data_IF_766672897828
#
_entry.id   IF_766672897828
#
_cell.length_a   1.000
_cell.length_b   1.000
_cell.length_c   1.000
_cell.angle_alpha   90.00
_cell.angle_beta   90.00
_cell.angle_gamma   90.00
#
_symmetry.space_group_name_H-M   'P 1'
#
loop_
_entity.id
_entity.type
_entity.pdbx_description
1 polymer ?
#
# COMPACT_ATOMS: atom_id res chain seq x y z
N UNK A 1 -16.88 12.23 -22.19
CA UNK A 1 -16.56 11.23 -21.67
C UNK A 1 -16.52 10.75 -20.37
N UNK A 2 -17.38 9.92 -19.22
CA UNK A 2 -17.50 9.88 -18.17
C UNK A 2 -16.18 9.44 -17.31
N UNK A 3 -15.51 9.61 -16.57
CA UNK A 3 -14.13 9.78 -16.04
C UNK A 3 -14.45 7.94 -14.93
N UNK A 4 -13.21 7.16 -15.84
CA UNK A 4 -13.48 5.77 -15.44
C UNK A 4 -12.61 6.23 -13.86
N UNK A 5 -13.31 5.19 -12.80
CA UNK A 5 -12.37 4.72 -11.80
C UNK A 5 -11.64 4.28 -11.91
N UNK A 6 -10.74 3.17 -11.20
CA UNK A 6 -9.18 3.62 -10.88
C UNK A 6 -9.29 1.90 -11.19
N UNK A 7 -10.42 1.34 -10.48
CA UNK A 7 -10.79 -0.19 -11.26
C UNK A 7 -11.10 -0.33 -12.85
N UNK A 8 -11.97 0.01 -13.07
CA UNK A 8 -12.14 0.21 -14.35
C UNK A 8 -11.33 0.72 -15.62
N UNK A 9 -10.59 2.20 -15.01
CA UNK A 9 -9.35 1.95 -15.89
C UNK A 9 -8.20 0.93 -15.88
N UNK A 10 -8.07 0.13 -14.39
CA UNK A 10 -7.17 -0.88 -14.74
C UNK A 10 -7.81 -1.82 -15.45
N UNK A 11 -9.17 -2.36 -15.19
CA UNK A 11 -9.96 -3.36 -16.44
C UNK A 11 -9.51 -3.18 -17.73
N UNK A 12 -10.17 -1.90 -17.87
CA UNK A 12 -10.15 -1.37 -19.56
C UNK A 12 -8.59 -1.46 -20.14
N UNK A 13 -7.30 -1.53 -19.45
CA UNK A 13 -6.50 -1.46 -19.78
C UNK A 13 -5.30 -2.63 -19.84
N UNK A 14 -5.81 -3.41 -18.74
CA UNK A 14 -5.61 -4.91 -19.02
C UNK A 14 -6.13 -5.53 -20.08
N UNK A 15 -7.62 -5.42 -20.39
CA UNK A 15 -8.23 -5.71 -21.42
C UNK A 15 -7.65 -5.69 -22.80
N UNK A 16 -7.39 -4.21 -22.97
CA UNK A 16 -6.98 -3.86 -24.34
C UNK A 16 -5.20 -4.48 -25.00
N UNK A 17 -4.30 -4.57 -23.67
CA UNK A 17 -3.26 -5.15 -23.83
C UNK A 17 -3.20 -6.83 -24.07
N UNK A 18 -4.20 -7.48 -23.32
CA UNK A 18 -4.52 -8.93 -23.73
C UNK A 18 -4.84 -8.59 -25.06
N UNK A 19 -5.83 -8.31 -25.41
CA UNK A 19 -6.16 -7.86 -27.05
C UNK A 19 -5.51 -8.03 -27.99
N UNK A 20 -4.42 -7.15 -27.78
CA UNK A 20 -3.20 -7.08 -28.09
C UNK A 20 -1.75 -8.18 -28.71
N UNK A 21 -1.98 -8.89 -27.53
CA UNK A 21 -1.43 -9.95 -27.52
C UNK A 21 -1.53 -11.12 -28.41
N UNK A 22 -3.15 -11.12 -27.97
CA UNK A 22 -4.11 -12.35 -28.47
C UNK A 22 -4.14 -12.33 -30.59
N UNK A 23 -3.71 -10.64 -30.82
CA UNK A 23 -3.03 -10.94 -32.07
C UNK A 23 -2.01 -11.48 -32.80
N UNK A 24 -1.16 -11.65 -31.92
CA UNK A 24 0.41 -12.52 -32.23
C UNK A 24 0.21 -13.95 -31.50
N UNK A 25 -0.73 -14.37 -30.57
CA UNK A 25 -0.53 -16.10 -30.50
C UNK A 25 -1.58 -16.94 -30.86
N UNK A 26 -1.48 -17.77 -30.58
CA UNK A 26 -2.21 -19.07 -31.11
C UNK A 26 -3.41 -20.04 -29.41
N UNK A 27 -4.28 -20.40 -29.89
CA UNK A 27 -4.19 -20.84 -28.84
C UNK A 27 -3.95 -21.83 -27.68
N UNK A 28 -3.29 -22.79 -28.93
CA UNK A 28 -2.03 -23.45 -27.90
C UNK A 28 -0.71 -22.93 -27.88
N UNK A 29 -0.73 -21.71 -27.40
CA UNK A 29 0.41 -21.48 -27.43
C UNK A 29 0.77 -21.53 -25.44
N UNK A 30 1.91 -22.09 -25.35
CA UNK A 30 2.31 -22.01 -23.53
C UNK A 30 2.67 -20.71 -23.02
N UNK A 31 1.55 -20.48 -22.63
CA UNK A 31 1.90 -19.23 -21.20
C UNK A 31 2.03 -19.56 -20.20
N UNK A 32 3.68 -18.60 -19.46
CA UNK A 32 3.77 -18.57 -18.04
C UNK A 32 3.97 -17.10 -17.91
N UNK A 33 3.04 -17.30 -16.58
CA UNK A 33 2.90 -16.06 -15.64
C UNK A 33 3.57 -16.15 -14.50
N UNK A 34 4.71 -14.94 -14.60
CA UNK A 34 5.28 -14.57 -13.12
C UNK A 34 5.00 -14.34 -11.69
N UNK A 35 4.18 -15.21 -11.07
CA UNK A 35 3.97 -14.59 -9.87
C UNK A 35 2.69 -15.44 -9.59
N UNK A 36 2.12 -15.20 -8.22
CA UNK A 36 0.74 -16.09 -7.38
C UNK A 36 0.10 -14.61 -7.35
N UNK A 37 0.65 -13.56 -7.36
CA UNK A 37 0.04 -12.28 -6.89
C UNK A 37 -1.40 -12.16 -7.75
N UNK A 38 -2.58 -11.19 -6.96
CA UNK A 38 -3.64 -11.31 -7.10
C UNK A 38 -3.91 -10.67 -9.07
N UNK A 39 -2.44 -9.64 -9.58
CA UNK A 39 -2.77 -9.51 -10.63
C UNK A 39 -2.25 -10.29 -11.57
N UNK A 40 -1.81 -11.62 -11.07
CA UNK A 40 -1.25 -12.87 -11.88
C UNK A 40 -2.73 -13.46 -12.16
N UNK A 41 -3.32 -13.83 -11.22
CA UNK A 41 -4.31 -14.23 -11.10
C UNK A 41 -5.62 -13.62 -12.07
N UNK A 42 -5.73 -12.33 -11.82
CA UNK A 42 -6.94 -11.38 -12.82
C UNK A 42 -6.34 -11.95 -14.39
N UNK A 43 -4.97 -11.94 -14.72
CA UNK A 43 -4.56 -12.01 -15.81
C UNK A 43 -4.66 -13.53 -16.25
N UNK A 44 -4.34 -14.45 -15.59
CA UNK A 44 -4.93 -15.43 -16.18
C UNK A 44 -6.15 -15.86 -16.55
N UNK A 45 -7.21 -15.76 -15.18
CA UNK A 45 -8.44 -15.75 -15.73
C UNK A 45 -8.83 -15.23 -16.75
N UNK A 46 -8.56 -14.15 -17.52
CA UNK A 46 -8.63 -13.35 -18.83
C UNK A 46 -8.45 -14.54 -19.69
N UNK A 47 -7.20 -14.83 -19.79
CA UNK A 47 -6.57 -15.77 -20.48
C UNK A 47 -7.24 -17.19 -20.51
N UNK A 48 -8.19 -17.97 -19.61
CA UNK A 48 -8.68 -18.82 -19.25
C UNK A 48 -10.12 -18.74 -20.08
N UNK A 49 -10.49 -17.16 -20.10
CA UNK A 49 -12.15 -16.81 -20.78
C UNK A 49 -11.88 -16.65 -22.31
N UNK A 50 -10.85 -16.38 -22.91
CA UNK A 50 -10.26 -16.57 -23.97
C UNK A 50 -9.58 -17.79 -24.22
N UNK A 51 -9.62 -19.06 -23.64
CA UNK A 51 -9.37 -20.34 -24.08
C UNK A 51 -8.04 -20.39 -24.45
N UNK A 52 -7.73 -19.62 -23.63
CA UNK A 52 -6.16 -20.13 -23.64
C UNK A 52 -6.01 -21.22 -22.37
N UNK A 53 -5.66 -22.60 -22.82
CA UNK A 53 -5.53 -24.04 -22.26
C UNK A 53 -4.07 -24.13 -21.32
N UNK A 54 -3.02 -23.57 -21.98
CA UNK A 54 -1.74 -23.79 -21.79
C UNK A 54 -0.76 -23.14 -21.15
N UNK A 55 -1.67 -22.80 -19.38
CA UNK A 55 -1.32 -21.61 -18.83
C UNK A 55 -0.51 -22.22 -17.59
N UNK A 56 0.53 -21.68 -17.35
CA UNK A 56 1.05 -21.76 -15.84
C UNK A 56 1.85 -20.68 -15.27
N UNK A 57 1.17 -21.02 -13.75
CA UNK A 57 2.54 -19.94 -12.63
C UNK A 57 3.42 -20.44 -12.60
N UNK A 58 4.66 -19.02 -12.26
CA UNK A 58 5.41 -19.68 -11.78
C UNK A 58 6.03 -18.62 -10.59
N UNK A 59 7.26 -19.14 -9.82
CA UNK A 59 7.58 -18.39 -8.91
C UNK A 59 9.43 -18.62 -8.61
N UNK A 60 10.00 -17.68 -8.59
CA UNK A 60 11.50 -18.17 -7.70
C UNK A 60 11.59 -18.56 -6.95
N UNK A 61 10.53 -19.04 -6.02
CA UNK A 61 10.50 -19.73 -4.56
C UNK A 61 9.31 -19.99 -4.87
N UNK A 62 8.46 -21.09 -5.70
CA UNK A 62 7.29 -21.83 -5.55
C UNK A 62 6.89 -22.48 -3.94
N UNK A 63 6.23 -21.88 -3.04
CA UNK A 63 5.42 -22.52 -1.93
C UNK A 63 4.26 -23.21 -1.87
N UNK A 64 3.33 -23.45 -3.35
CA UNK A 64 2.16 -24.07 -3.42
C UNK A 64 2.91 -24.63 -5.30
N UNK A 65 1.84 -25.91 -5.37
CA UNK A 65 2.13 -26.09 -6.71
C UNK A 65 1.12 -26.13 -7.59
N UNK A 66 -0.26 -25.85 -6.86
CA UNK A 66 -1.44 -25.40 -7.81
C UNK A 66 -1.94 -23.65 -7.30
N UNK A 67 -2.70 -23.74 -8.19
CA UNK A 67 -3.32 -21.93 -7.60
C UNK A 67 -4.72 -21.82 -9.15
N UNK A 68 -5.72 -21.63 -8.30
CA UNK A 68 -6.81 -21.52 -9.49
C UNK A 68 -6.96 -22.54 -10.27
N UNK A 69 -6.65 -23.79 -10.03
CA UNK A 69 -6.71 -24.80 -11.26
C UNK A 69 -6.01 -24.99 -12.30
N UNK A 70 -4.64 -24.33 -11.99
CA UNK A 70 -3.11 -23.97 -12.57
C UNK A 70 -2.19 -24.27 -12.42
N UNK A 71 -0.95 -25.11 -12.62
CA UNK A 71 0.19 -25.36 -12.25
C UNK A 71 1.05 -24.35 -11.67
N UNK A 72 1.59 -24.16 -10.52
CA UNK A 72 3.24 -23.70 -10.06
C UNK A 72 4.00 -24.09 -10.41
N UNK A 73 4.87 -23.61 -11.01
CA UNK A 73 6.20 -23.72 -11.35
C UNK A 73 6.79 -22.97 -10.70
N UNK A 74 8.37 -24.26 -10.16
CA UNK A 74 9.44 -23.50 -10.43
C UNK A 74 10.12 -22.74 -11.45
N UNK A 75 11.21 -21.91 -11.27
CA UNK A 75 11.79 -21.28 -12.40
C UNK A 75 12.94 -22.45 -13.25
N UNK A 76 13.10 -23.40 -12.61
CA UNK A 76 13.94 -24.51 -13.09
C UNK A 76 12.88 -25.29 -13.98
N UNK A 77 11.59 -25.71 -14.03
CA UNK A 77 10.66 -26.27 -14.77
C UNK A 77 10.02 -25.38 -15.76
N UNK A 78 9.69 -24.14 -15.50
CA UNK A 78 9.76 -23.66 -16.64
C UNK A 78 11.00 -22.82 -17.28
N UNK A 79 12.26 -23.50 -17.39
CA UNK A 79 13.24 -23.31 -18.43
C UNK A 79 13.17 -24.67 -19.07
N UNK A 80 12.48 -25.80 -18.52
CA UNK A 80 12.65 -27.00 -19.14
C UNK A 80 10.96 -26.85 -20.02
N UNK A 81 10.52 -26.05 -19.87
CA UNK A 81 9.02 -26.13 -20.72
C UNK A 81 9.26 -25.48 -21.61
N UNK A 82 9.87 -23.95 -21.71
CA UNK A 82 10.19 -23.54 -22.16
C UNK A 82 9.01 -22.63 -22.98
N UNK A 83 8.36 -21.68 -22.71
CA UNK A 83 6.96 -21.31 -22.83
C UNK A 83 7.23 -20.36 -23.73
N UNK A 84 6.17 -20.18 -24.88
CA UNK A 84 5.96 -19.41 -25.87
C UNK A 84 6.11 -17.82 -25.63
N UNK A 85 5.52 -17.77 -24.30
CA UNK A 85 5.66 -16.08 -23.83
C UNK A 85 5.65 -16.50 -22.29
N UNK A 86 6.19 -15.28 -22.05
CA UNK A 86 6.19 -14.87 -20.23
C UNK A 86 5.43 -13.83 -20.63
N UNK A 87 4.43 -13.54 -19.18
CA UNK A 87 3.83 -12.44 -18.56
C UNK A 87 4.36 -12.08 -17.32
N UNK A 88 4.62 -10.87 -17.30
CA UNK A 88 5.03 -10.87 -15.61
C UNK A 88 4.04 -10.86 -15.03
N UNK A 89 3.57 -10.85 -13.77
CA UNK A 89 2.37 -10.59 -12.31
C UNK A 89 2.63 -9.41 -11.98
N UNK A 90 4.09 -8.97 -12.25
CA UNK A 90 4.14 -7.91 -11.24
C UNK A 90 3.58 -6.78 -11.99
N UNK A 91 2.64 -5.75 -11.52
CA UNK A 91 2.68 -4.32 -11.79
C UNK A 91 3.55 -3.35 -11.31
N UNK A 92 4.30 -3.78 -10.34
CA UNK A 92 5.25 -2.62 -9.52
C UNK A 92 6.13 -2.93 -9.94
N UNK A 93 7.11 -4.21 -10.26
CA UNK A 93 8.63 -4.49 -10.98
C UNK A 93 8.40 -5.35 -11.82
N UNK A 94 7.71 -5.36 -12.89
CA UNK A 94 7.89 -6.32 -14.04
C UNK A 94 9.63 -6.69 -14.66
N UNK A 95 10.14 -5.22 -14.65
CA UNK A 95 11.93 -5.71 -14.99
C UNK A 95 12.34 -6.12 -14.05
N UNK A 96 12.23 -6.08 -12.82
CA UNK A 96 13.19 -7.43 -11.75
C UNK A 96 12.91 -8.65 -12.06
N UNK A 97 11.43 -9.16 -12.49
CA UNK A 97 11.03 -10.36 -12.72
C UNK A 97 11.94 -10.39 -14.67
N UNK A 98 11.65 -9.63 -15.08
CA UNK A 98 12.19 -10.15 -16.49
C UNK A 98 14.17 -10.07 -16.26
N UNK A 99 14.89 -9.84 -15.39
CA UNK A 99 16.07 -9.64 -14.85
C UNK A 99 16.47 -11.44 -14.66
N UNK A 100 15.25 -11.75 -13.31
CA UNK A 100 15.41 -13.03 -13.13
C UNK A 100 15.19 -14.09 -14.04
N UNK A 101 14.00 -13.69 -14.99
CA UNK A 101 13.92 -14.72 -15.93
C UNK A 101 14.98 -15.52 -17.12
N UNK A 102 16.21 -14.20 -17.11
CA UNK A 102 16.83 -13.95 -18.35
C UNK A 102 18.29 -14.51 -17.47
N UNK A 103 18.34 -14.51 -15.75
CA UNK A 103 19.42 -14.88 -15.24
C UNK A 103 19.79 -16.58 -15.09
N UNK A 104 17.82 -16.72 -15.39
CA UNK A 104 17.96 -18.50 -15.63
C UNK A 104 18.07 -19.18 -16.79
N UNK A 105 18.33 -18.00 -17.90
CA UNK A 105 19.02 -18.69 -19.02
C UNK A 105 17.91 -19.16 -20.09
N UNK A 106 16.52 -17.90 -19.65
CA UNK A 106 15.24 -18.48 -20.27
C UNK A 106 15.13 -17.45 -21.14
N UNK A 107 15.43 -17.44 -22.88
CA UNK A 107 15.29 -17.55 -24.23
C UNK A 107 13.75 -16.73 -24.32
N UNK A 108 12.44 -17.08 -23.30
CA UNK A 108 10.97 -17.02 -24.06
C UNK A 108 10.61 -15.33 -24.31
N UNK A 109 10.17 -14.86 -24.96
CA UNK A 109 9.45 -14.19 -25.11
C UNK A 109 9.32 -13.40 -23.75
N UNK A 110 9.39 -11.98 -22.99
CA UNK A 110 8.71 -11.63 -22.25
C UNK A 110 7.73 -10.17 -22.49
N UNK A 111 6.62 -10.15 -21.56
CA UNK A 111 5.55 -8.91 -21.90
C UNK A 111 5.60 -8.54 -20.11
N UNK A 112 5.00 -7.56 -20.16
CA UNK A 112 4.16 -6.89 -19.64
C UNK A 112 3.59 -5.51 -19.39
N UNK A 113 2.50 -5.63 -18.89
CA UNK A 113 1.92 -3.68 -19.13
C UNK A 113 2.63 -2.83 -18.97
N UNK A 114 2.96 -1.72 -19.55
CA UNK A 114 3.26 -0.71 -19.26
C UNK A 114 2.80 0.32 -18.56
N UNK A 115 3.38 0.88 -17.68
CA UNK A 115 3.21 1.94 -16.77
C UNK A 115 1.87 0.86 -15.69
N UNK A 116 2.13 -0.18 -15.30
CA UNK A 116 1.34 -0.89 -14.72
C UNK A 116 0.94 -0.33 -13.19
N UNK A 117 2.20 0.15 -12.70
CA UNK A 117 2.13 0.92 -11.22
C UNK A 117 1.26 1.95 -10.95
N UNK A 118 0.74 2.47 -11.80
CA UNK A 118 -0.33 3.36 -11.56
C UNK A 118 -1.77 2.74 -11.22
N UNK A 119 -1.74 1.09 -11.74
CA UNK A 119 -3.09 0.53 -11.60
C UNK A 119 -3.55 -0.02 -10.36
N UNK A 120 -4.83 -0.93 -9.91
CA UNK A 120 -4.75 -1.52 -8.95
C UNK A 120 -4.30 -3.01 -9.11
N UNK A 121 -3.82 -3.19 -8.22
CA UNK A 121 -3.05 -4.93 -8.89
C UNK A 121 -4.85 -5.86 -8.22
N UNK A 122 -5.53 -5.32 -7.42
CA UNK A 122 -6.78 -6.07 -6.79
C UNK A 122 -7.61 -4.97 -6.82
N UNK A 123 -8.69 -5.20 -8.45
CA UNK A 123 -9.52 -4.38 -8.88
C UNK A 123 -10.91 -4.51 -8.12
N UNK A 124 -11.25 -4.45 -7.00
CA UNK A 124 -12.26 -4.45 -6.04
C UNK A 124 -13.32 -3.12 -5.76
N UNK A 125 -14.29 -3.16 -6.67
CA UNK A 125 -15.34 -2.24 -6.14
C UNK A 125 -16.33 -2.06 -5.25
N UNK A 126 -16.81 -1.34 -4.78
CA UNK A 126 -18.18 -1.61 -3.61
C UNK A 126 -18.81 0.00 -3.42
N UNK A 127 -20.08 0.04 -3.83
CA UNK A 127 -20.77 0.80 -3.72
C UNK A 127 -20.77 1.97 -2.53
N UNK A 128 -20.60 0.90 -1.21
CA UNK A 128 -20.59 1.25 -0.24
C UNK A 128 -19.51 1.68 0.35
N UNK A 129 -18.43 1.39 -0.10
CA UNK A 129 -16.99 2.39 0.23
C UNK A 129 -17.00 3.55 -0.70
N UNK A 130 -17.56 3.62 -1.83
CA UNK A 130 -17.71 4.63 -2.76
C UNK A 130 -18.31 5.84 -2.27
N UNK A 131 -19.62 5.67 -1.41
CA UNK A 131 -20.12 6.40 -0.96
C UNK A 131 -19.30 7.50 -0.04
N UNK A 132 -18.97 6.53 0.89
CA UNK A 132 -17.96 6.55 1.90
C UNK A 132 -17.07 7.97 1.81
N UNK A 133 -16.19 7.31 0.58
CA UNK A 133 -15.06 7.98 0.64
C UNK A 133 -15.76 9.72 -0.28
N UNK A 134 -17.16 9.59 -1.08
CA UNK A 134 -17.34 10.46 -1.52
C UNK A 134 -18.03 11.44 -0.44
N UNK A 135 -18.41 10.87 0.76
CA UNK A 135 -18.69 11.86 2.39
C UNK A 135 -17.22 12.57 2.60
N UNK A 136 -16.22 11.91 2.92
CA UNK A 136 -15.27 12.08 3.47
C UNK A 136 -14.36 13.33 2.48
N UNK A 137 -14.34 13.46 1.72
CA UNK A 137 -13.76 13.90 0.69
C UNK A 137 -14.44 15.46 1.38
N UNK A 138 -13.07 16.11 1.65
CA UNK A 138 -13.01 17.69 1.85
C UNK A 138 -14.02 18.14 3.33
N UNK A 139 -14.47 16.67 4.54
CA UNK A 139 -15.05 17.20 5.18
C UNK A 139 -14.43 17.70 6.53
N UNK A 140 -13.01 17.82 6.65
CA UNK A 140 -12.48 18.66 7.57
C UNK A 140 -11.33 19.68 6.85
N UNK A 141 -12.06 20.56 5.92
CA UNK A 141 -11.19 21.10 5.26
C UNK A 141 -10.87 22.60 5.94
N UNK A 142 -9.88 22.86 5.89
CA UNK A 142 -9.04 23.97 6.57
C UNK A 142 -8.41 23.64 7.79
N UNK A 143 -9.08 22.30 8.17
CA UNK A 143 -8.20 21.69 9.66
C UNK A 143 -6.73 21.18 9.70
N UNK A 144 -6.23 21.14 10.93
CA UNK A 144 -5.06 20.40 11.46
C UNK A 144 -5.23 18.50 11.24
N UNK A 145 -4.61 18.26 10.75
CA UNK A 145 -4.35 16.87 10.80
C UNK A 145 -3.10 16.11 11.01
N UNK A 146 -2.71 15.28 12.14
CA UNK A 146 -2.00 14.68 13.20
C UNK A 146 -2.18 13.44 12.90
N UNK A 147 -0.82 12.96 11.73
CA UNK A 147 -0.38 12.24 11.28
C UNK A 147 0.57 11.41 12.65
N UNK A 148 0.17 9.98 12.99
CA UNK A 148 0.94 9.81 14.12
C UNK A 148 1.59 8.63 13.53
N UNK A 149 2.33 8.33 13.49
CA UNK A 149 3.59 7.36 13.23
C UNK A 149 3.16 6.79 14.85
N UNK A 150 4.20 5.76 14.71
CA UNK A 150 4.73 4.72 16.16
C UNK A 150 6.09 4.64 16.21
N UNK A 151 7.17 5.40 16.20
CA UNK A 151 8.27 5.42 16.51
C UNK A 151 8.67 5.84 18.44
N UNK A 152 9.95 5.45 18.99
CA UNK A 152 10.00 5.59 19.80
C UNK A 152 9.82 6.96 20.82
N UNK A 153 10.06 8.16 20.02
CA UNK A 153 9.90 9.62 20.48
C UNK A 153 8.21 9.78 20.98
N UNK A 154 7.18 8.88 20.81
CA UNK A 154 5.80 8.80 21.51
C UNK A 154 5.82 8.60 22.65
N UNK A 155 7.17 8.26 23.28
CA UNK A 155 7.54 8.20 24.75
C UNK A 155 7.18 9.61 25.52
N UNK A 156 8.49 10.46 24.83
CA UNK A 156 8.31 11.76 25.10
C UNK A 156 7.66 12.59 24.59
N UNK A 157 6.41 12.33 23.54
CA UNK A 157 5.68 13.34 22.99
C UNK A 157 4.27 12.93 22.82
N UNK A 158 3.04 12.38 23.71
CA UNK A 158 2.01 11.66 23.99
C UNK A 158 1.25 12.68 22.96
N UNK A 159 0.90 11.47 22.19
CA UNK A 159 0.21 12.07 21.07
C UNK A 159 -1.48 12.34 21.73
N UNK A 160 -1.89 11.80 22.86
CA UNK A 160 -2.97 11.76 23.44
C UNK A 160 -3.75 13.63 24.28
N UNK A 161 -2.69 14.10 24.47
CA UNK A 161 -2.21 15.45 24.60
C UNK A 161 -2.62 16.32 23.33
N UNK A 162 -2.78 15.86 22.30
CA UNK A 162 -3.16 16.43 21.09
C UNK A 162 -4.78 17.32 20.80
N UNK A 163 -5.35 18.30 21.32
CA UNK A 163 -6.57 18.43 21.23
C UNK A 163 -6.51 19.49 19.68
N UNK A 164 -8.03 20.00 19.08
CA UNK A 164 -8.23 20.78 18.22
C UNK A 164 -8.10 20.26 16.51
N UNK A 165 -7.20 19.01 16.31
CA UNK A 165 -7.19 18.61 15.18
C UNK A 165 -7.82 17.13 15.09
N UNK A 166 -7.71 16.45 13.89
CA UNK A 166 -8.08 14.90 13.64
C UNK A 166 -7.03 13.98 13.87
N UNK A 167 -7.12 13.12 14.44
CA UNK A 167 -5.17 12.03 14.93
C UNK A 167 -5.76 11.08 13.24
N UNK A 168 -5.07 10.64 12.99
CA UNK A 168 -4.74 9.42 11.93
C UNK A 168 -3.83 8.49 12.80
N UNK A 169 -3.96 7.47 12.74
CA UNK A 169 -3.35 6.46 12.79
C UNK A 169 -3.43 4.87 12.81
N UNK A 170 -2.06 4.06 12.78
CA UNK A 170 -2.46 2.68 12.50
C UNK A 170 -1.44 2.12 12.96
N UNK A 171 -1.48 0.95 12.83
CA UNK A 171 -0.65 -0.63 13.76
C UNK A 171 -0.74 -0.44 14.84
N UNK A 172 0.23 -0.97 15.37
CA UNK A 172 0.28 -1.29 16.76
C UNK A 172 0.09 -0.04 17.61
N UNK A 173 0.01 1.13 17.07
CA UNK A 173 -0.49 2.45 18.23
C UNK A 173 -1.56 2.12 19.39
N UNK A 174 -2.26 1.09 18.72
CA UNK A 174 -3.25 0.58 19.56
C UNK A 174 -2.99 0.09 20.89
N UNK A 175 -2.18 -0.36 20.87
CA UNK A 175 -1.22 -0.76 22.37
C UNK A 175 -0.74 0.81 23.05
N UNK A 176 -1.10 1.98 22.76
CA UNK A 176 -1.25 2.55 24.07
C UNK A 176 -2.32 3.05 23.85
N UNK A 177 -2.84 2.78 25.05
CA UNK A 177 -4.49 2.74 25.29
C UNK A 177 -5.07 3.71 25.36
N UNK A 178 -3.96 5.02 26.10
CA UNK A 178 -4.95 6.54 26.88
C UNK A 178 -4.81 7.18 24.81
N UNK A 179 -4.55 6.91 24.13
CA UNK A 179 -4.38 7.11 22.66
C UNK A 179 -6.02 6.65 21.87
N UNK A 180 -6.74 7.50 21.38
CA UNK A 180 -8.07 7.37 20.77
C UNK A 180 -7.45 7.93 18.98
N UNK A 181 -7.57 7.12 18.41
CA UNK A 181 -7.69 7.89 16.76
C UNK A 181 -8.41 8.47 16.49
N UNK A 182 -8.80 9.14 15.68
CA UNK A 182 -10.43 9.74 14.85
C UNK A 182 -10.75 8.70 13.45
N UNK A 183 -8.94 8.60 12.60
CA UNK A 183 -9.37 7.61 11.90
C UNK A 183 -8.37 5.93 12.03
N UNK A 184 -8.48 5.20 11.80
CA UNK A 184 -7.64 4.08 12.17
C UNK A 184 -7.33 3.63 10.82
N UNK A 185 -6.02 3.16 10.21
CA UNK A 185 -5.75 2.64 9.11
C UNK A 185 -4.58 1.39 9.23
N UNK A 186 -5.08 0.53 8.32
CA UNK A 186 -4.78 -0.56 8.25
C UNK A 186 -4.16 -0.60 6.75
N UNK A 187 -2.62 -1.28 6.51
CA UNK A 187 -1.77 -1.53 5.64
C UNK A 187 -1.97 -2.93 4.86
N UNK A 188 -1.16 -4.10 5.69
CA UNK A 188 -0.84 -5.46 5.11
C UNK A 188 -1.30 -6.36 6.42
N UNK A 189 -1.19 -7.39 5.94
CA UNK A 189 -1.92 -8.84 6.33
C UNK A 189 -1.35 -9.29 7.76
N UNK A 190 -0.20 -8.65 8.00
CA UNK A 190 0.67 -8.80 9.47
C UNK A 190 -0.03 -7.71 10.16
N UNK A 191 0.01 -6.54 10.01
CA UNK A 191 -0.92 -5.87 10.73
C UNK A 191 -2.74 -6.16 11.55
N UNK A 192 -3.04 -6.83 10.15
CA UNK A 192 -4.35 -7.43 10.43
C UNK A 192 -3.89 -8.84 11.55
N UNK A 193 -3.27 -9.48 11.24
CA UNK A 193 -3.04 -10.48 12.36
C UNK A 193 -2.64 -10.02 13.48
N UNK A 194 -1.96 -9.08 13.94
CA UNK A 194 -1.19 -8.65 15.46
C UNK A 194 -2.30 -7.82 15.72
N UNK A 195 -2.95 -6.75 15.23
CA UNK A 195 -3.65 -6.03 15.82
C UNK A 195 -5.59 -5.93 15.58
N UNK A 196 -6.13 -6.79 14.34
CA UNK A 196 -7.19 -6.37 14.26
C UNK A 196 -8.14 -6.75 15.65
N UNK A 197 -7.76 -7.91 16.52
CA UNK A 197 -8.29 -8.02 17.45
C UNK A 197 -8.86 -7.52 18.34
N UNK A 198 -8.00 -6.24 18.79
CA UNK A 198 -7.91 -4.74 19.26
C UNK A 198 -8.99 -3.55 18.27
N UNK A 199 -8.00 -3.81 17.47
CA UNK A 199 -8.81 -2.64 16.15
C UNK A 199 -10.53 -2.72 16.27
N UNK A 200 -10.75 -3.95 15.89
CA UNK A 200 -12.16 -4.42 15.41
C UNK A 200 -13.35 -3.58 16.63
N UNK A 201 -12.61 -3.34 17.86
CA UNK A 201 -12.87 -2.89 19.24
C UNK A 201 -13.39 -1.23 19.28
N UNK A 202 -12.92 -0.51 18.17
CA UNK A 202 -12.71 0.48 17.99
C UNK A 202 -13.95 0.71 17.00
N UNK A 203 -14.69 2.48 17.85
CA UNK A 203 -15.42 2.77 16.87
C UNK A 203 -15.49 4.11 16.47
N UNK A 204 -14.22 3.46 15.54
CA UNK A 204 -14.09 4.78 14.32
C UNK A 204 -14.05 4.41 13.05
N UNK A 205 -13.85 5.14 11.66
CA UNK A 205 -13.69 4.51 10.39
C UNK A 205 -12.08 3.70 10.51
N UNK A 206 -12.02 2.69 9.82
CA UNK A 206 -11.46 1.67 9.76
C UNK A 206 -10.62 1.86 8.21
N UNK A 207 -9.78 2.20 7.40
CA UNK A 207 -9.40 2.57 6.44
C UNK A 207 -8.03 1.44 5.82
N UNK A 208 -8.70 0.40 4.80
CA UNK A 208 -7.81 -0.49 4.05
C UNK A 208 -7.73 -0.56 3.31
N UNK A 209 -6.94 -1.47 2.15
CA UNK A 209 -6.47 -1.25 0.96
C UNK A 209 -7.27 -2.72 0.63
N UNK A 210 -7.81 -2.57 -0.84
CA UNK A 210 -9.01 -3.38 -1.24
C UNK A 210 -8.69 -4.90 -0.87
N UNK A 211 -7.15 -5.15 -0.91
CA UNK A 211 -6.56 -6.59 -0.57
C UNK A 211 -6.93 -7.48 0.66
N UNK A 212 -7.36 -6.62 1.86
CA UNK A 212 -7.36 -6.73 3.18
C UNK A 212 -8.87 -7.10 3.08
N UNK A 213 -9.81 -7.18 2.27
CA UNK A 213 -11.05 -7.49 2.24
C UNK A 213 -11.12 -8.86 2.89
N UNK A 214 -10.42 -9.99 2.35
CA UNK A 214 -11.00 -11.13 2.38
C UNK A 214 -10.49 -11.52 3.93
N UNK A 215 -9.64 -11.07 4.66
CA UNK A 215 -9.41 -11.02 6.20
C UNK A 215 -9.78 -10.04 7.06
N UNK A 216 -10.43 -9.07 6.81
CA UNK A 216 -10.99 -8.20 7.29
C UNK A 216 -12.63 -8.40 7.30
N UNK A 217 -13.24 -8.96 6.32
CA UNK A 217 -14.39 -9.14 6.15
C UNK A 217 -15.17 -7.77 5.97
N UNK A 218 -16.70 -8.32 6.02
CA UNK A 218 -17.17 -6.49 6.07
C UNK A 218 -17.79 -6.00 7.64
N UNK A 219 -17.30 -5.04 8.02
CA UNK A 219 -17.57 -4.65 9.42
C UNK A 219 -18.15 -3.38 9.00
N UNK A 220 -19.19 -2.74 9.84
CA UNK A 220 -20.10 -1.17 9.29
C UNK A 220 -18.43 0.12 9.00
N UNK A 221 -17.53 -0.09 10.14
CA UNK A 221 -16.81 0.50 10.65
C UNK A 221 -15.49 0.86 9.38
N UNK A 222 -15.53 -0.68 8.53
CA UNK A 222 -14.07 -1.01 7.65
C UNK A 222 -14.49 -0.11 6.33
N UNK A 223 -13.73 0.47 5.61
CA UNK A 223 -13.72 0.84 4.03
C UNK A 223 -12.51 0.38 3.31
N UNK A 224 -12.82 0.14 2.44
CA UNK A 224 -11.39 0.03 1.54
C UNK A 224 -11.27 0.75 0.02
N UNK A 225 -10.50 0.95 -0.36
CA UNK A 225 -9.60 1.72 -1.37
C UNK A 225 -9.06 0.97 -2.21
N UNK A 226 -8.50 1.22 -3.22
CA UNK A 226 -8.03 0.58 -4.33
C UNK A 226 -6.56 1.27 -4.22
N UNK A 227 -5.93 0.35 -3.92
CA UNK A 227 -3.95 0.38 -3.90
C UNK A 227 -3.49 0.73 -5.01
N UNK A 228 -2.75 1.65 -5.44
CA UNK A 228 -1.19 1.21 -6.84
C UNK A 228 -0.05 1.65 -5.98
N UNK A 229 0.88 1.54 -6.82
CA UNK A 229 2.22 1.27 -6.18
C UNK A 229 2.83 2.50 -6.42
N UNK A 230 2.15 3.49 -7.69
CA UNK A 230 2.68 4.77 -7.92
C UNK A 230 1.41 5.83 -8.65
N UNK A 231 1.11 6.83 -8.55
CA UNK A 231 0.29 8.22 -9.43
C UNK A 231 1.10 8.91 -10.03
N UNK A 232 0.91 9.38 -11.10
CA UNK A 232 1.10 10.39 -11.81
C UNK A 232 0.02 11.48 -11.70
N UNK A 233 -1.32 11.40 -11.06
CA UNK A 233 -2.03 12.36 -10.80
C UNK A 233 -1.55 13.34 -9.93
N UNK A 234 -2.21 14.74 -10.54
CA UNK A 234 -2.49 16.08 -9.63
C UNK A 234 -2.99 15.80 -8.62
N UNK A 235 -4.28 15.28 -8.73
CA UNK A 235 -5.32 14.99 -8.55
C UNK A 235 -4.85 13.71 -6.97
N UNK A 236 -5.56 13.49 -5.79
CA UNK A 236 -5.36 12.67 -4.84
C UNK A 236 -6.73 12.06 -4.60
N UNK A 237 -7.37 10.82 -5.28
CA UNK A 237 -8.59 10.50 -5.19
C UNK A 237 -8.59 9.36 -4.50
N UNK A 238 -9.25 8.39 -3.59
CA UNK A 238 -8.84 6.89 -3.28
C UNK A 238 -9.71 6.18 -4.25
N UNK A 239 -10.35 6.74 -4.95
CA UNK A 239 -11.35 5.55 -6.31
C UNK A 239 -10.52 5.99 -7.76
N UNK A 240 -10.70 7.24 -7.63
CA UNK A 240 -10.30 7.37 -9.02
C UNK A 240 -8.58 7.39 -9.49
N UNK A 241 -8.09 7.70 -8.79
CA UNK A 241 -6.10 7.96 -8.90
C UNK A 241 -5.67 6.58 -7.93
N UNK A 242 -6.49 6.21 -6.89
CA UNK A 242 -6.06 5.28 -6.18
C UNK A 242 -5.07 5.78 -5.24
N UNK A 243 -4.67 5.52 -4.24
CA UNK A 243 -3.50 5.67 -3.37
C UNK A 243 -2.20 4.93 -3.46
N UNK A 244 -1.17 5.69 -3.68
CA UNK A 244 0.56 5.01 -3.26
C UNK A 244 0.77 4.49 -2.36
N UNK A 245 0.60 2.99 -2.22
CA UNK A 245 1.44 2.60 -0.61
C UNK A 245 2.22 3.02 -0.23
N UNK A 246 3.14 3.56 -0.81
CA UNK A 246 4.75 3.95 0.03
C UNK A 246 5.37 3.50 0.76
N UNK A 247 4.89 1.83 0.47
CA UNK A 247 5.79 1.31 1.55
C UNK A 247 5.22 1.39 3.12
N UNK A 248 4.53 2.00 3.23
CA UNK A 248 4.68 2.66 4.81
C UNK A 248 2.90 3.39 4.88
N UNK A 249 2.17 3.08 5.72
CA UNK A 249 1.13 3.50 6.31
C UNK A 249 0.80 4.99 6.44
N UNK A 250 2.08 5.60 7.17
CA UNK A 250 2.49 7.35 6.96
C UNK A 250 2.16 7.67 5.58
N UNK A 251 2.38 7.19 4.39
CA UNK A 251 2.09 7.65 3.06
C UNK A 251 0.79 7.75 2.86
N UNK A 252 0.00 6.95 3.29
CA UNK A 252 -1.15 6.81 2.98
C UNK A 252 -1.85 7.63 4.13
N UNK A 253 -1.70 7.54 4.75
CA UNK A 253 -2.45 8.16 6.24
C UNK A 253 -2.11 10.09 5.61
N UNK A 254 -1.40 10.55 5.33
CA UNK A 254 -0.94 11.93 4.15
C UNK A 254 -1.38 12.47 3.37
N UNK A 255 -1.70 10.76 2.05
CA UNK A 255 -2.61 11.35 1.14
C UNK A 255 -4.12 11.29 1.48
N UNK A 256 -4.55 10.33 2.52
CA UNK A 256 -6.07 10.49 2.83
C UNK A 256 -6.21 12.17 3.69
N UNK A 257 -5.29 12.65 4.62
CA UNK A 257 -5.25 13.72 5.22
C UNK A 257 -5.53 14.56 3.79
N UNK A 258 -4.80 14.98 2.55
CA UNK A 258 -4.89 15.31 1.83
C UNK A 258 -6.27 16.07 1.49
N UNK A 259 -6.84 14.60 0.94
CA UNK A 259 -8.01 14.40 -0.17
C UNK A 259 -9.14 14.60 1.25
N UNK A 260 -9.06 14.83 2.68
CA UNK A 260 -10.05 15.42 3.12
C UNK A 260 -9.97 16.94 3.65
N UNK A 261 -9.25 17.33 3.22
CA UNK A 261 -9.03 18.70 2.68
C UNK A 261 -8.25 19.13 3.79
N UNK A 262 -7.30 18.96 4.28
CA UNK A 262 -6.25 19.38 5.50
C UNK A 262 -5.57 20.66 4.92
N UNK A 263 -5.49 21.94 6.05
CA UNK A 263 -5.06 23.06 5.79
C UNK A 263 -3.23 22.83 6.11
N UNK A 264 -3.32 21.89 7.47
CA UNK A 264 -1.88 21.42 7.98
C UNK A 264 -1.83 20.04 8.11
N UNK A 265 -0.69 19.83 8.04
CA UNK A 265 -0.63 18.30 8.49
C UNK A 265 0.91 18.04 9.50
N UNK A 266 0.65 17.78 10.58
CA UNK A 266 1.54 17.76 11.24
C UNK A 266 1.96 15.93 11.54
N UNK A 267 3.31 15.63 11.44
CA UNK A 267 3.86 14.37 11.51
C UNK A 267 4.41 14.18 12.90
N UNK A 268 4.29 13.29 13.72
CA UNK A 268 4.34 13.19 14.99
C UNK A 268 4.97 11.71 15.06
N UNK A 269 5.67 11.22 15.76
CA UNK A 269 6.68 9.61 16.10
C UNK A 269 7.10 9.02 14.82
N UNK A 270 7.53 10.13 14.27
CA UNK A 270 8.41 9.87 12.77
C UNK A 270 9.58 9.53 12.79
N UNK A 271 10.20 8.32 13.65
CA UNK A 271 11.30 8.47 14.07
C UNK A 271 12.45 8.01 12.66
N UNK A 272 11.87 7.45 11.72
CA UNK A 272 12.49 6.65 10.97
C UNK A 272 13.52 5.82 10.97
N UNK A 273 13.45 5.46 12.18
CA UNK A 273 15.01 4.93 12.92
C UNK A 273 15.01 3.09 12.67
N UNK A 274 14.19 2.70 11.27
CA UNK A 274 13.88 1.37 11.32
C UNK A 274 15.82 0.43 11.66
N UNK A 275 16.91 0.66 11.45
CA UNK A 275 18.47 0.29 11.11
C UNK A 275 18.71 0.07 12.68
N UNK A 276 17.63 0.18 13.33
CA UNK A 276 18.16 -0.03 15.23
C UNK A 276 17.71 -1.33 15.88
N UNK A 277 16.98 -2.34 15.72
CA UNK A 277 16.78 -3.65 15.57
C UNK A 277 15.00 -3.31 15.94
N UNK A 278 14.58 -4.74 15.91
CA UNK A 278 13.66 -4.87 17.15
C UNK A 278 13.78 -4.50 18.63
N UNK A 279 12.17 -3.94 19.25
CA UNK A 279 11.99 -2.55 20.24
C UNK A 279 12.47 -1.35 20.47
N UNK A 280 13.26 -1.41 19.73
CA UNK A 280 13.88 0.25 19.48
C UNK A 280 13.52 0.75 18.55
N UNK A 281 12.79 0.52 17.39
CA UNK A 281 11.56 0.90 15.87
C UNK A 281 10.35 1.27 16.75
N UNK A 282 10.12 0.99 18.11
CA UNK A 282 8.74 1.66 18.11
C UNK A 282 8.51 2.50 19.48
N UNK A 283 7.52 2.71 20.08
CA UNK A 283 7.19 3.42 21.29
C UNK A 283 6.97 2.20 22.29
N UNK A 284 6.61 1.13 21.90
CA UNK A 284 6.50 -0.21 23.18
C UNK A 284 7.52 -1.53 23.30
N UNK A 285 7.93 -1.62 24.30
CA UNK A 285 9.00 -3.12 24.54
C UNK A 285 8.04 -3.91 23.75
N UNK A 286 7.03 -4.18 24.11
CA UNK A 286 5.91 -5.30 23.64
C UNK A 286 5.16 -4.90 22.34
N UNK A 287 5.61 -4.50 21.37
CA UNK A 287 4.68 -3.80 20.26
C UNK A 287 4.68 -5.02 19.33
N UNK A 288 5.72 -5.78 19.32
CA UNK A 288 5.34 -7.16 18.64
C UNK A 288 5.58 -8.57 19.44
N UNK A 289 4.82 -9.46 19.34
CA UNK A 289 5.31 -10.49 20.05
C UNK A 289 6.31 -11.24 19.68
N UNK A 290 7.16 -12.22 20.87
CA UNK A 290 8.15 -13.10 20.23
C UNK A 290 8.28 -13.28 19.54
N UNK A 291 7.26 -14.10 18.75
CA UNK A 291 7.27 -15.00 17.89
C UNK A 291 7.30 -14.43 16.14
N UNK A 292 7.41 -13.05 16.47
CA UNK A 292 7.41 -12.53 14.95
C UNK A 292 8.87 -12.44 14.58
N UNK A 293 9.42 -13.40 13.68
CA UNK A 293 10.79 -13.36 12.90
C UNK A 293 11.23 -11.50 13.23
N UNK A 294 13.02 -11.93 13.54
CA UNK A 294 13.60 -10.83 13.53
C UNK A 294 14.01 -10.43 11.59
N UNK A 295 13.81 -9.32 11.25
CA UNK A 295 14.06 -8.94 10.35
C UNK A 295 15.63 -9.12 9.34
N UNK A 296 16.19 -9.35 9.22
CA UNK A 296 17.39 -9.19 8.24
C UNK A 296 17.85 -7.62 8.18
N UNK A 297 18.70 -7.13 8.70
CA UNK A 297 18.99 -5.79 8.63
C UNK A 297 19.77 -4.95 7.49
N UNK A 298 20.03 -5.67 6.28
CA UNK A 298 20.58 -4.86 4.91
C UNK A 298 18.96 -5.05 4.43
N UNK A 299 17.93 -5.47 5.07
CA UNK A 299 16.37 -5.65 4.37
C UNK A 299 15.71 -5.09 4.70
N UNK A 300 15.92 -4.59 6.11
CA UNK A 300 15.51 -3.48 7.11
C UNK A 300 16.15 -1.68 6.80
N UNK A 301 17.21 -1.60 6.09
CA UNK A 301 17.68 -0.40 5.61
C UNK A 301 16.89 -0.49 4.50
N UNK A 302 17.07 -0.99 3.28
CA UNK A 302 16.15 -0.91 2.39
C UNK A 302 14.17 -0.55 2.20
N UNK A 303 13.88 -1.39 3.50
CA UNK A 303 12.43 -1.02 3.41
C UNK A 303 12.26 0.04 4.19
N UNK A 304 13.13 1.06 5.27
CA UNK A 304 13.89 1.59 5.67
C UNK A 304 13.69 3.42 4.42
N UNK A 305 14.47 2.98 4.02
CA UNK A 305 14.50 4.32 2.76
C UNK A 305 13.53 4.06 1.96
N UNK A 306 12.84 3.03 1.34
CA UNK A 306 11.52 2.98 0.69
C UNK A 306 10.25 3.42 1.58
N UNK A 307 10.31 3.72 2.90
CA UNK A 307 9.05 4.34 3.62
C UNK A 307 9.53 5.64 3.79
N UNK A 308 10.83 6.23 3.70
CA UNK A 308 11.11 7.77 3.50
C UNK A 308 10.95 7.98 2.40
N UNK A 309 11.07 7.60 1.41
CA UNK A 309 10.70 7.71 -0.32
C UNK A 309 9.35 7.48 -0.37
N UNK A 310 8.32 7.03 0.22
CA UNK A 310 7.24 7.38 0.09
C UNK A 310 6.63 8.33 0.79
N UNK A 311 7.07 8.50 2.14
CA UNK A 311 6.55 9.32 3.47
C UNK A 311 6.72 11.09 2.44
N UNK A 312 7.88 11.26 2.36
CA UNK A 312 8.32 12.56 0.82
C UNK A 312 7.68 12.33 -0.01
N UNK A 313 7.26 11.52 -0.73
CA UNK A 313 6.32 11.83 -1.64
C UNK A 313 4.83 12.34 -1.66
N UNK A 314 4.80 12.13 -0.58
CA UNK A 314 3.34 11.79 0.15
C UNK A 314 3.47 13.35 0.70
N UNK A 315 4.38 13.40 1.43
CA UNK A 315 4.89 15.21 2.01
C UNK A 315 4.74 16.28 0.68
N UNK A 316 5.66 16.07 -0.36
CA UNK A 316 5.79 16.63 -1.50
C UNK A 316 4.26 17.04 -2.43
N UNK A 317 3.50 16.34 -2.26
CA UNK A 317 2.22 16.15 -3.22
C UNK A 317 1.51 16.91 -2.26
N UNK A 318 1.48 16.54 -0.79
CA UNK A 318 0.54 17.82 0.06
C UNK A 318 0.81 19.45 -0.52
N UNK A 319 2.03 19.41 0.10
CA UNK A 319 2.82 20.89 -0.04
C UNK A 319 2.33 21.34 -2.01
N UNK A 320 2.58 20.43 -2.42
CA UNK A 320 1.99 21.14 -4.28
C UNK A 320 0.63 21.86 -4.21
N UNK A 321 -0.19 21.09 -3.34
CA UNK A 321 -1.86 21.48 -3.25
C UNK A 321 -1.59 22.46 -1.96
N UNK A 322 -0.82 23.37 -1.86
CA UNK A 322 -0.65 24.03 -0.77
C UNK A 322 -1.52 24.10 1.04
N UNK A 323 -0.67 22.70 1.06
CA UNK A 323 -1.09 21.82 2.35
C UNK A 323 0.30 22.50 3.35
N UNK A 324 0.43 23.01 4.54
CA UNK A 324 1.53 23.10 5.47
C UNK A 324 1.90 22.11 6.24
N UNK A 325 2.64 21.26 5.91
CA UNK A 325 3.09 20.30 6.46
C UNK A 325 4.25 20.52 7.59
N UNK A 326 4.24 20.23 8.51
CA UNK A 326 5.50 20.36 9.75
C UNK A 326 5.56 19.09 10.53
N UNK A 327 6.76 19.05 11.07
CA UNK A 327 6.87 17.60 11.52
C UNK A 327 7.33 18.24 13.31
N UNK A 328 6.71 17.24 14.14
CA UNK A 328 7.01 17.43 15.46
C UNK A 328 7.67 16.50 15.91
N UNK A 329 7.98 15.24 15.87
CA UNK A 329 8.82 14.44 15.74
C UNK A 329 10.38 14.82 16.67
N UNK A 330 10.88 14.89 17.48
CA UNK A 330 11.85 15.69 18.49
C UNK A 330 13.39 15.09 17.52
N UNK A 331 13.32 13.72 17.22
CA UNK A 331 14.47 13.34 16.31
C UNK A 331 14.63 13.58 15.00
N UNK A 332 15.63 13.95 14.58
CA UNK A 332 16.31 13.83 12.82
C UNK A 332 15.61 12.45 12.72
N UNK A 333 14.76 12.90 11.40
CA UNK A 333 14.19 11.67 10.33
C UNK A 333 14.28 11.59 8.84
N UNK A 334 14.98 12.63 8.82
CA UNK A 334 15.84 12.88 6.99
C UNK A 334 14.42 12.95 6.08
N UNK A 335 13.24 13.38 6.70
CA UNK A 335 12.02 14.14 6.01
C UNK A 335 11.62 15.57 5.63
N UNK A 336 13.15 15.94 5.73
CA UNK A 336 13.12 17.66 5.30
C UNK A 336 12.26 18.58 5.21
N UNK A 337 11.74 18.66 6.36
CA UNK A 337 10.30 19.15 6.73
C UNK A 337 10.47 20.44 7.95
N UNK A 338 9.77 21.39 8.27
CA UNK A 338 10.03 21.98 8.99
C UNK A 338 9.46 21.48 10.37
N UNK A 339 10.40 21.86 11.25
CA UNK A 339 9.95 21.29 12.47
C UNK A 339 9.21 22.17 13.66
N UNK A 340 8.83 21.81 14.47
CA UNK A 340 7.72 22.26 14.97
C UNK A 340 8.04 21.32 16.40
N UNK A 341 8.11 22.14 17.64
CA UNK A 341 8.40 21.62 19.31
C UNK A 341 6.71 21.44 19.75
N UNK A 342 6.96 19.95 20.20
CA UNK A 342 5.79 19.49 20.71
C UNK A 342 4.78 20.48 21.48
N UNK A 343 5.67 21.01 22.42
CA UNK A 343 4.85 21.57 23.79
C UNK A 343 4.57 23.06 23.40
N UNK A 344 4.99 23.26 22.22
CA UNK A 344 4.51 24.43 21.26
C UNK A 344 3.61 24.50 20.31
N UNK A 345 3.14 22.90 19.87
CA UNK A 345 2.35 22.50 19.37
C UNK A 345 0.80 22.13 20.07
N UNK A 346 1.32 21.52 21.08
CA UNK A 346 -0.22 21.57 22.57
C UNK A 346 -0.70 23.13 22.55
N UNK A 347 -0.09 23.65 22.54
CA UNK A 347 -0.13 25.08 23.08
C UNK A 347 -0.68 26.08 21.85
N UNK A 348 -0.76 25.53 20.34
CA UNK A 348 -1.70 25.86 19.51
C UNK A 348 -3.05 25.07 19.86
N UNK A 349 -3.16 24.30 19.85
CA UNK A 349 -4.54 22.98 19.89
C UNK A 349 -5.23 23.34 18.57
N UNK A 350 -4.50 22.97 17.40
CA UNK A 350 -4.90 22.66 16.14
C UNK A 350 -4.97 24.03 15.73
N UNK A 351 -4.52 25.60 15.87
CA UNK A 351 -3.97 26.36 15.22
C UNK A 351 -2.83 26.90 14.91
N UNK A 352 -2.40 26.13 13.77
CA UNK A 352 -1.27 26.27 13.05
C UNK A 352 -0.97 26.67 11.88
#
# INVERSE_FOLDING_TARGET
MQQLNLIQLTRARIAAWLDELQTTLVRDSVIAIFGTGPYAQYVSSLLQQNQFNRLYYFASNAKITELNDLPVMTIGEIAELKPDLILAGSMAEPEKQLKIVREAGISSVFRYLENAGTLCPEPRFDPFDAQWFSKIHHLHAGKTFYVIGNGPSLKDTPPELLTGGIKMAGNGIIVREQFKPDFYFVLDELAVELWWPKVRTLNVPVVAPSHLYKLLQHENNVFYYPACYQTDSAVISPLFTGIPSGNTITSIMIYFATFMGAKNIVLLGLDNNYGAGLGKTHFSTNYYPPSVPKTDPDYAIEVARLQRNGISAAIARAQLLGIKVVDATPVKNGLQVNKIHFDELVKLNGNL
#
